data_IF_506525840853
#
_entry.id   IF_506525840853
#
_cell.length_a   1.000
_cell.length_b   1.000
_cell.length_c   1.000
_cell.angle_alpha   90.00
_cell.angle_beta   90.00
_cell.angle_gamma   90.00
#
_symmetry.space_group_name_H-M   'P 1'
#
loop_
_entity.id
_entity.type
_entity.pdbx_description
1 polymer ?
#
# COMPACT_ATOMS: atom_id res chain seq x y z
N UNK A 1 -12.66 3.96 3.59
CA UNK A 1 -10.60 4.00 3.39
C UNK A 1 -10.64 4.62 4.70
N UNK A 2 -9.94 5.76 5.21
CA UNK A 2 -9.51 5.84 6.52
C UNK A 2 -9.68 5.17 7.68
N UNK A 3 -10.39 5.02 7.69
CA UNK A 3 -11.15 3.90 9.57
C UNK A 3 -10.89 2.60 9.19
N UNK A 4 -10.19 2.35 8.11
CA UNK A 4 -9.77 0.91 7.26
C UNK A 4 -8.23 0.66 7.72
N UNK A 5 -7.81 1.80 7.47
CA UNK A 5 -6.18 2.43 7.46
C UNK A 5 -5.90 2.61 8.35
N UNK A 6 -6.05 3.22 9.88
CA UNK A 6 -6.15 3.27 11.32
C UNK A 6 -6.61 2.05 11.87
N UNK A 7 -6.93 1.24 11.23
CA UNK A 7 -7.11 -0.17 12.45
C UNK A 7 -5.94 -0.41 13.12
N UNK A 8 -5.84 -1.46 13.73
CA UNK A 8 -4.71 -1.70 14.00
C UNK A 8 -4.03 -3.18 13.09
N UNK A 9 -5.28 -3.64 13.04
CA UNK A 9 -4.89 -4.77 11.74
C UNK A 9 -5.08 -5.04 10.42
N UNK A 10 -4.50 -3.49 10.11
CA UNK A 10 -5.02 -2.83 8.31
C UNK A 10 -4.10 -3.95 7.33
N UNK A 11 -4.90 -4.68 6.85
CA UNK A 11 -4.43 -5.72 5.88
C UNK A 11 -3.44 -5.11 4.87
N UNK A 12 -4.10 -4.34 4.40
CA UNK A 12 -2.58 -3.17 3.31
C UNK A 12 -1.76 -2.66 3.52
N UNK A 13 -1.60 -1.79 4.68
CA UNK A 13 -0.72 -1.40 5.48
C UNK A 13 0.38 -2.55 6.08
N UNK A 14 0.22 -3.80 6.38
CA UNK A 14 0.80 -4.47 7.36
C UNK A 14 1.92 -5.79 6.04
N UNK A 15 0.85 -5.80 4.08
CA UNK A 15 1.03 -6.14 3.49
C UNK A 15 2.60 -5.17 2.52
N UNK A 16 2.18 -4.15 2.96
CA UNK A 16 3.09 -2.97 2.15
C UNK A 16 4.07 -2.93 3.18
N UNK A 17 4.26 -3.06 4.47
CA UNK A 17 5.28 -3.26 5.63
C UNK A 17 6.30 -3.96 5.21
N UNK A 18 6.02 -4.96 4.92
CA UNK A 18 7.25 -5.85 4.46
C UNK A 18 7.75 -5.72 3.29
N UNK A 19 7.37 -5.19 2.46
CA UNK A 19 8.44 -4.64 1.44
C UNK A 19 9.34 -2.72 1.49
N UNK A 20 8.67 -2.43 2.49
CA UNK A 20 8.74 -0.60 2.27
C UNK A 20 8.64 0.12 3.68
N UNK A 21 10.14 0.43 3.94
CA UNK A 21 10.32 1.02 5.60
C UNK A 21 9.49 2.73 5.13
N UNK A 22 8.24 2.87 5.57
CA UNK A 22 7.47 4.04 5.26
C UNK A 22 6.87 4.76 6.52
N UNK A 23 6.55 6.36 6.20
CA UNK A 23 6.12 6.63 7.06
C UNK A 23 4.78 6.92 5.86
N UNK A 24 3.29 7.32 7.27
CA UNK A 24 2.17 7.01 6.40
C UNK A 24 1.44 8.56 7.73
N UNK A 25 0.76 9.29 6.81
CA UNK A 25 -0.49 10.15 7.81
C UNK A 25 -1.80 9.35 7.37
N UNK A 26 -2.72 9.27 7.95
CA UNK A 26 -4.30 9.02 7.52
C UNK A 26 -5.30 10.46 8.18
N UNK A 27 -5.54 11.33 7.75
CA UNK A 27 -6.68 11.89 8.33
C UNK A 27 -8.11 11.48 8.00
N UNK A 28 -9.04 11.43 8.94
CA UNK A 28 -10.13 11.04 9.12
C UNK A 28 -11.10 11.78 7.94
N UNK A 29 -11.00 12.61 7.49
CA UNK A 29 -11.56 13.27 6.30
C UNK A 29 -11.31 12.81 4.58
N UNK A 30 -10.50 11.42 5.28
CA UNK A 30 -10.00 10.72 3.98
C UNK A 30 -8.52 10.59 3.33
N UNK A 31 -7.76 11.93 3.90
CA UNK A 31 -6.27 12.03 3.23
C UNK A 31 -5.73 11.54 3.81
N UNK A 32 -4.51 10.96 2.74
CA UNK A 32 -3.64 10.16 2.95
C UNK A 32 -2.36 10.81 2.24
N UNK A 33 -1.66 10.89 3.34
CA UNK A 33 -0.40 11.16 3.11
C UNK A 33 0.62 9.91 3.33
N UNK A 34 1.57 10.00 2.82
CA UNK A 34 2.40 8.85 2.09
C UNK A 34 4.03 9.22 2.22
N UNK A 35 5.33 8.80 2.62
CA UNK A 35 6.52 9.02 2.44
C UNK A 35 7.21 8.01 2.13
N UNK A 36 7.99 7.22 1.32
CA UNK A 36 8.81 6.63 1.16
C UNK A 36 10.14 7.02 0.51
N UNK A 37 11.32 5.80 0.46
CA UNK A 37 12.52 6.12 0.07
C UNK A 37 12.43 6.43 -1.59
N UNK A 38 11.55 5.32 -2.35
CA UNK A 38 12.12 4.83 -3.90
C UNK A 38 10.69 5.81 -4.93
N UNK A 39 10.47 7.19 -3.94
CA UNK A 39 10.35 7.88 -5.03
C UNK A 39 8.93 7.59 -5.35
N UNK A 40 8.81 8.17 -7.22
CA UNK A 40 7.24 8.37 -7.22
C UNK A 40 6.69 6.88 -7.43
N UNK A 41 7.34 5.44 -8.10
CA UNK A 41 7.00 4.44 -8.25
C UNK A 41 6.22 3.85 -7.20
N UNK A 42 7.06 3.74 -5.97
CA UNK A 42 6.26 3.57 -4.93
C UNK A 42 4.95 3.92 -3.95
N UNK A 43 4.93 5.53 -4.15
CA UNK A 43 4.21 6.05 -4.06
C UNK A 43 2.85 5.25 -4.82
N UNK A 44 3.20 5.41 -6.33
CA UNK A 44 2.15 4.98 -7.26
C UNK A 44 1.68 3.56 -6.66
N UNK A 45 2.25 2.87 -6.36
CA UNK A 45 2.03 1.12 -5.99
C UNK A 45 1.37 1.32 -4.64
N UNK A 46 1.56 2.14 -3.69
CA UNK A 46 1.02 2.50 -2.56
C UNK A 46 -0.48 2.85 -2.73
N UNK A 47 -0.47 3.89 -3.42
CA UNK A 47 -1.64 4.39 -3.60
C UNK A 47 -2.68 3.10 -4.38
N UNK A 48 -2.59 2.38 -5.63
CA UNK A 48 -3.42 1.56 -6.26
C UNK A 48 -3.27 0.04 -5.29
N UNK A 49 -2.81 -0.05 -4.45
CA UNK A 49 -2.67 -0.74 -3.01
C UNK A 49 -3.89 -0.74 -2.72
N UNK A 50 -3.98 0.83 -2.15
CA UNK A 50 -5.15 1.89 -1.20
C UNK A 50 -6.61 1.46 -1.46
N UNK A 51 -6.65 1.98 -2.47
CA UNK A 51 -7.57 2.51 -3.51
C UNK A 51 -8.01 1.05 -3.60
N UNK A 52 -7.39 0.04 -4.51
CA UNK A 52 -8.15 -1.54 -4.69
C UNK A 52 -8.37 -2.33 -3.55
N UNK A 53 -7.85 -2.33 -2.57
CA UNK A 53 -7.94 -2.91 -1.07
C UNK A 53 -9.27 -2.80 -0.40
N UNK A 54 -10.01 -1.87 -1.11
CA UNK A 54 -11.58 -1.39 -0.65
C UNK A 54 -11.85 -2.56 -0.59
N UNK A 55 -12.35 -3.38 -1.74
CA UNK A 55 -13.09 -4.14 -2.28
C UNK A 55 -12.24 -5.65 -2.41
N UNK A 56 -11.52 -5.92 -1.39
CA UNK A 56 -10.49 -7.14 -1.56
C UNK A 56 -11.05 -7.37 -0.10
N UNK A 57 -10.54 -9.03 0.46
CA UNK A 57 -10.61 -9.43 1.60
C UNK A 57 -9.22 -9.55 1.44
N UNK A 58 -9.02 -9.98 3.02
CA UNK A 58 -7.45 -9.40 3.33
C UNK A 58 -6.40 -10.66 2.52
N UNK A 59 -7.07 -11.89 2.94
CA UNK A 59 -6.16 -12.99 1.09
C UNK A 59 -6.01 -12.44 0.49
N UNK A 60 -6.89 -11.87 -0.45
CA UNK A 60 -7.03 -10.90 -1.55
C UNK A 60 -5.83 -9.75 -1.77
N UNK A 61 -6.37 -9.52 -0.74
CA UNK A 61 -5.26 -7.90 -0.74
C UNK A 61 -3.80 -8.39 -0.36
N UNK A 62 -3.68 -9.42 0.80
CA UNK A 62 -1.92 -9.72 0.59
C UNK A 62 -1.75 -10.30 -0.83
N UNK A 63 -2.54 -11.19 -1.74
CA UNK A 63 -2.10 -11.68 -2.87
C UNK A 63 -2.07 -10.34 -4.26
N UNK A 64 -2.85 -9.18 -4.19
CA UNK A 64 -2.62 -8.31 -4.68
C UNK A 64 -1.31 -7.21 -4.56
N UNK A 65 -0.74 -7.23 -3.17
CA UNK A 65 0.42 -6.37 -3.16
C UNK A 65 1.73 -7.31 -3.63
N UNK A 66 1.47 -8.43 -3.18
CA UNK A 66 2.83 -9.23 -3.69
C UNK A 66 3.03 -9.66 -5.30
N UNK A 67 1.60 -9.13 -6.25
CA UNK A 67 2.01 -9.00 -7.61
C UNK A 67 2.45 -7.69 -7.78
N UNK A 68 1.74 -6.72 -7.33
CA UNK A 68 1.96 -5.54 -7.21
C UNK A 68 4.00 -5.16 -7.38
N UNK A 69 4.45 -5.98 -6.03
CA UNK A 69 5.65 -5.70 -5.70
C UNK A 69 6.20 -6.21 -7.16
N UNK A 70 5.88 -8.01 -7.56
CA UNK A 70 6.40 -8.60 -8.54
C UNK A 70 6.60 -7.87 -9.27
N UNK A 71 5.66 -6.90 -10.03
CA UNK A 71 5.89 -6.33 -11.58
C UNK A 71 6.80 -4.66 -11.03
N UNK A 72 6.62 -4.31 -9.77
CA UNK A 72 7.79 -3.18 -9.72
C UNK A 72 9.01 -3.61 -9.93
N UNK A 73 9.59 -4.52 -9.38
CA UNK A 73 10.92 -5.11 -9.44
C UNK A 73 11.04 -5.07 -10.82
N UNK A 74 10.33 -5.82 -11.56
CA UNK A 74 11.03 -6.38 -12.65
C UNK A 74 11.15 -4.73 -13.63
N UNK A 75 10.07 -4.15 -13.42
CA UNK A 75 10.33 -2.73 -13.84
C UNK A 75 11.65 -2.17 -13.54
N UNK A 76 12.34 -2.03 -12.26
CA UNK A 76 13.28 -1.52 -11.62
C UNK A 76 14.22 -2.34 -12.30
N UNK A 77 14.46 -2.79 -13.10
CA UNK A 77 15.19 -3.98 -13.76
C UNK A 77 15.82 -3.75 -15.22
N UNK A 78 15.17 -3.09 -15.85
CA UNK A 78 15.39 -2.32 -17.07
C UNK A 78 16.29 -1.00 -17.23
#
# INVERSE_FOLDING_TARGET
MARRLLRPDCAVLNALGRYFSYEIAVGMNGAVWFRSMGGALETIIVRNAIINSEALSDLQTDAMVDQLMKISNKLARI
#
